data_IF_529688009153
#
_entry.id   IF_529688009153
#
_cell.length_a   1.000
_cell.length_b   1.000
_cell.length_c   1.000
_cell.angle_alpha   90.00
_cell.angle_beta   90.00
_cell.angle_gamma   90.00
#
_symmetry.space_group_name_H-M   'P 1'
#
loop_
_entity.id
_entity.type
_entity.pdbx_description
1 polymer ?
#
# COMPACT_ATOMS: atom_id res chain seq x y z
N UNK A 1 -2.79 8.24 -22.03
CA UNK A 1 -3.58 7.19 -20.66
C UNK A 1 -3.40 5.58 -20.55
N UNK A 2 -1.92 5.78 -20.14
CA UNK A 2 -1.18 4.02 -20.10
C UNK A 2 -2.08 3.28 -19.46
N UNK A 3 -3.12 3.34 -18.75
CA UNK A 3 -3.84 2.10 -18.44
C UNK A 3 -4.73 1.68 -19.13
N UNK A 4 -5.16 2.70 -20.66
CA UNK A 4 -6.06 1.96 -21.54
C UNK A 4 -4.88 1.54 -22.90
N UNK A 5 -3.46 1.95 -23.09
CA UNK A 5 -2.79 1.45 -23.58
C UNK A 5 -2.57 0.02 -23.29
N UNK A 6 -2.38 -0.04 -21.61
CA UNK A 6 -1.92 -1.51 -21.44
C UNK A 6 -3.67 -2.59 -21.10
N UNK A 7 -4.28 -1.74 -21.46
CA UNK A 7 -5.23 -2.68 -21.55
C UNK A 7 -5.81 -3.68 -22.99
N UNK A 8 -5.29 -2.80 -24.06
CA UNK A 8 -5.31 -2.94 -25.49
C UNK A 8 -4.13 -3.42 -25.53
N UNK A 9 -3.11 -3.71 -25.26
CA UNK A 9 -1.43 -4.32 -25.51
C UNK A 9 -2.34 -6.19 -25.21
N UNK A 10 -2.93 -6.17 -23.73
CA UNK A 10 -3.04 -7.17 -23.21
C UNK A 10 -4.11 -8.03 -23.79
N UNK A 11 -4.95 -7.36 -24.61
CA UNK A 11 -6.50 -7.63 -25.55
C UNK A 11 -5.61 -8.50 -26.82
N UNK A 12 -4.52 -7.62 -27.44
CA UNK A 12 -4.39 -8.02 -28.25
C UNK A 12 -3.54 -9.25 -28.29
N UNK A 13 -2.69 -9.32 -27.23
CA UNK A 13 -1.84 -10.70 -27.03
C UNK A 13 -2.33 -11.45 -26.84
N UNK A 14 -3.84 -11.67 -25.57
CA UNK A 14 -4.37 -12.51 -25.89
C UNK A 14 -5.71 -13.08 -27.00
N UNK A 15 -5.06 -12.13 -27.87
CA UNK A 15 -6.12 -12.66 -29.29
C UNK A 15 -5.30 -13.77 -30.06
N UNK A 16 -3.76 -12.87 -30.16
CA UNK A 16 -3.13 -13.63 -30.81
C UNK A 16 -2.56 -14.74 -29.80
N UNK A 17 -2.48 -15.22 -28.84
CA UNK A 17 -1.95 -16.09 -28.05
C UNK A 17 -3.26 -17.40 -28.37
N UNK A 18 -4.68 -17.01 -28.22
CA UNK A 18 -5.42 -17.80 -28.67
C UNK A 18 -5.94 -18.58 -29.81
N UNK A 19 -5.29 -17.67 -30.98
CA UNK A 19 -5.44 -17.97 -32.72
C UNK A 19 -4.66 -18.69 -32.21
N UNK A 20 -3.03 -19.12 -31.95
CA UNK A 20 -2.15 -20.23 -32.27
C UNK A 20 -2.42 -21.42 -31.85
N UNK A 21 -3.18 -22.82 -32.37
CA UNK A 21 -3.53 -23.95 -32.10
C UNK A 21 -2.32 -24.51 -31.26
N UNK A 22 -1.27 -24.46 -31.40
CA UNK A 22 -0.09 -25.21 -30.99
C UNK A 22 0.24 -25.05 -29.06
N UNK A 23 -0.07 -23.81 -28.74
CA UNK A 23 -0.30 -22.90 -27.45
C UNK A 23 -1.52 -23.66 -26.48
N UNK A 24 -0.89 -24.53 -25.48
CA UNK A 24 -1.56 -25.21 -24.49
C UNK A 24 -2.69 -23.79 -23.70
N UNK A 25 -3.44 -24.37 -23.88
CA UNK A 25 -4.78 -23.25 -22.69
C UNK A 25 -3.81 -22.71 -21.18
N UNK A 26 -3.48 -23.67 -20.90
CA UNK A 26 -2.66 -23.31 -19.53
C UNK A 26 -1.05 -22.29 -19.52
N UNK A 27 -0.55 -22.48 -20.52
CA UNK A 27 0.49 -21.41 -20.99
C UNK A 27 -0.01 -19.85 -21.82
N UNK A 28 -1.31 -20.39 -22.14
CA UNK A 28 -2.14 -18.78 -22.51
C UNK A 28 -2.17 -17.93 -21.00
N UNK A 29 -2.87 -18.69 -20.35
CA UNK A 29 -2.92 -18.18 -18.98
C UNK A 29 -1.93 -17.33 -18.29
N UNK A 30 -0.94 -18.01 -18.14
CA UNK A 30 0.16 -18.06 -17.56
C UNK A 30 0.94 -17.08 -17.87
N UNK A 31 1.34 -17.04 -19.39
CA UNK A 31 1.47 -15.80 -19.99
C UNK A 31 1.14 -14.46 -19.80
N UNK A 32 -0.59 -14.80 -20.07
CA UNK A 32 -0.81 -13.56 -19.71
C UNK A 32 -1.20 -12.59 -18.49
N UNK A 33 -0.71 -13.88 -17.66
CA UNK A 33 -0.68 -13.22 -15.99
C UNK A 33 0.37 -12.39 -15.99
N UNK A 34 1.73 -13.10 -16.64
CA UNK A 34 2.97 -12.44 -16.27
C UNK A 34 3.33 -11.01 -17.16
N UNK A 35 2.43 -11.06 -17.98
CA UNK A 35 2.07 -9.68 -19.13
C UNK A 35 1.11 -8.90 -18.01
N UNK A 36 0.46 -8.78 -17.87
CA UNK A 36 -0.60 -8.31 -16.84
C UNK A 36 0.32 -7.97 -15.53
N UNK A 37 1.05 -8.35 -14.87
CA UNK A 37 1.94 -8.36 -13.71
C UNK A 37 2.91 -7.17 -14.18
N UNK A 38 3.35 -7.29 -14.94
CA UNK A 38 4.29 -6.45 -15.45
C UNK A 38 3.96 -5.09 -16.11
N UNK A 39 3.04 -5.13 -16.88
CA UNK A 39 1.82 -3.76 -16.78
C UNK A 39 1.98 -3.14 -15.85
N UNK A 40 0.88 -4.38 -14.77
CA UNK A 40 0.76 -3.35 -13.18
C UNK A 40 1.44 -2.56 -13.06
N UNK A 41 3.13 -3.46 -12.86
CA UNK A 41 3.91 -2.93 -12.01
C UNK A 41 4.94 -1.19 -12.86
N UNK A 42 4.45 -1.30 -14.14
CA UNK A 42 4.97 -0.34 -15.09
C UNK A 42 3.61 0.94 -14.54
N UNK A 43 2.70 0.62 -14.26
CA UNK A 43 1.77 1.53 -14.83
C UNK A 43 2.02 1.72 -12.59
N UNK A 44 2.31 1.53 -11.83
CA UNK A 44 2.70 1.43 -10.64
C UNK A 44 3.56 2.49 -10.55
N UNK A 45 4.74 2.32 -11.05
CA UNK A 45 6.07 3.00 -11.06
C UNK A 45 5.77 4.36 -11.90
N UNK A 46 5.18 4.61 -13.37
CA UNK A 46 4.74 5.62 -13.74
C UNK A 46 3.66 6.75 -12.66
N UNK A 47 2.99 6.05 -12.31
CA UNK A 47 2.04 6.71 -11.43
C UNK A 47 1.80 6.79 -9.57
N UNK A 48 2.50 6.49 -8.98
CA UNK A 48 3.33 6.35 -8.21
C UNK A 48 3.96 7.79 -7.77
N UNK A 49 3.68 8.09 -6.28
CA UNK A 49 3.76 9.61 -5.79
C UNK A 49 5.19 9.37 -5.66
N UNK A 50 5.95 10.79 -5.28
CA UNK A 50 7.02 10.48 -4.98
C UNK A 50 7.86 9.77 -3.44
N UNK A 51 6.61 9.13 -2.37
CA UNK A 51 6.66 8.52 -1.47
C UNK A 51 6.38 7.05 -1.56
N UNK A 52 7.57 6.20 -1.24
CA UNK A 52 7.47 4.87 -1.50
C UNK A 52 7.10 4.58 -0.72
N UNK A 53 5.82 3.52 -0.15
CA UNK A 53 5.62 2.79 1.01
C UNK A 53 6.46 1.51 1.73
N UNK A 54 7.60 1.66 0.78
CA UNK A 54 9.07 0.89 1.20
C UNK A 54 9.60 2.09 2.39
N UNK A 55 9.64 2.82 2.55
CA UNK A 55 10.36 4.21 2.77
C UNK A 55 9.72 4.37 4.11
N UNK A 56 8.45 4.31 3.96
CA UNK A 56 7.60 4.41 5.04
C UNK A 56 7.44 3.51 6.16
N UNK A 57 7.11 4.17 7.41
CA UNK A 57 6.77 3.40 8.59
C UNK A 57 5.45 3.34 9.54
N UNK A 58 5.13 2.46 10.54
CA UNK A 58 3.88 2.88 11.00
C UNK A 58 4.46 3.61 12.61
N UNK A 59 3.98 4.55 13.09
CA UNK A 59 4.02 5.59 14.07
C UNK A 59 2.80 5.43 14.60
N UNK A 60 3.07 5.10 16.28
CA UNK A 60 1.84 4.81 17.41
C UNK A 60 1.79 5.23 18.71
N UNK A 61 0.55 5.74 19.26
CA UNK A 61 0.69 6.43 20.16
C UNK A 61 -0.31 4.82 21.27
N UNK A 62 0.47 3.88 21.67
CA UNK A 62 0.05 3.10 22.84
C UNK A 62 0.23 3.29 24.18
N UNK A 63 0.11 3.83 24.89
CA UNK A 63 -0.04 3.92 26.28
C UNK A 63 0.25 2.86 27.22
N UNK A 64 0.04 1.56 27.07
CA UNK A 64 -0.27 0.27 27.67
C UNK A 64 1.08 -0.16 27.19
N UNK A 65 2.16 0.31 26.63
CA UNK A 65 3.58 -0.39 25.99
C UNK A 65 4.54 0.10 26.33
N UNK A 66 5.18 -0.07 26.34
CA UNK A 66 6.69 1.16 26.52
C UNK A 66 7.39 1.65 25.22
N UNK A 67 7.04 3.10 25.41
CA UNK A 67 8.10 3.95 24.30
C UNK A 67 9.40 3.48 23.88
N UNK A 68 9.44 3.85 22.33
CA UNK A 68 10.46 3.94 21.78
C UNK A 68 11.28 2.41 21.71
N UNK A 69 10.17 1.12 21.39
CA UNK A 69 10.12 0.38 21.72
C UNK A 69 9.22 0.01 20.13
N UNK A 70 9.84 -1.07 19.59
CA UNK A 70 9.05 -1.71 17.85
C UNK A 70 8.46 -3.19 18.38
N UNK A 71 7.15 -3.17 17.36
CA UNK A 71 6.32 -4.21 17.96
C UNK A 71 6.11 -4.75 16.76
N UNK A 72 5.78 -5.67 17.09
CA UNK A 72 4.71 -6.78 16.00
C UNK A 72 3.71 -7.08 16.28
N UNK A 73 2.42 -7.48 15.66
CA UNK A 73 1.47 -8.36 15.95
C UNK A 73 1.74 -9.95 15.45
N UNK A 74 1.57 -11.20 16.37
CA UNK A 74 2.18 -12.07 15.87
C UNK A 74 0.91 -12.81 14.55
N UNK A 75 0.75 -13.54 13.87
CA UNK A 75 0.25 -13.60 12.32
C UNK A 75 -0.52 -12.84 11.69
N UNK A 76 0.19 -11.49 11.67
CA UNK A 76 -0.58 -10.35 10.97
C UNK A 76 0.16 -10.28 9.59
N UNK A 77 -0.07 -10.51 8.90
CA UNK A 77 0.08 -10.11 7.54
C UNK A 77 -0.83 -10.74 6.79
N UNK A 78 -0.65 -10.65 5.01
CA UNK A 78 -1.29 -11.24 3.97
C UNK A 78 -0.50 -11.35 3.34
N UNK A 79 0.61 -11.72 2.87
CA UNK A 79 2.10 -12.05 2.40
C UNK A 79 2.56 -12.96 2.78
N UNK A 80 2.56 -14.38 2.53
CA UNK A 80 3.44 -15.21 2.87
C UNK A 80 5.16 -15.57 2.88
N UNK A 81 5.95 -15.00 4.12
CA UNK A 81 7.29 -14.95 3.61
C UNK A 81 7.40 -12.89 3.47
N UNK A 82 6.53 -12.27 3.44
CA UNK A 82 6.72 -10.63 3.47
C UNK A 82 7.55 -9.98 4.51
N UNK A 83 7.09 -8.95 4.36
CA UNK A 83 7.92 -8.42 5.62
C UNK A 83 6.77 -7.83 6.45
N UNK A 84 7.09 -8.06 8.05
CA UNK A 84 6.17 -8.14 9.31
C UNK A 84 5.14 -6.68 9.04
N UNK A 85 4.67 -6.34 9.91
CA UNK A 85 3.50 -5.17 9.92
C UNK A 85 4.39 -4.93 11.37
N UNK A 86 4.92 -3.52 11.18
CA UNK A 86 6.18 -2.93 12.21
C UNK A 86 5.34 -1.49 12.76
N UNK A 87 5.54 -1.63 14.14
CA UNK A 87 4.89 0.20 14.46
C UNK A 87 5.98 0.40 15.88
N UNK A 88 6.33 1.41 15.41
CA UNK A 88 7.62 2.37 16.10
C UNK A 88 5.88 2.60 17.68
N UNK A 89 6.39 2.53 18.69
CA UNK A 89 5.57 3.50 19.19
C UNK A 89 6.42 4.65 20.02
N UNK A 90 5.53 5.58 20.08
CA UNK A 90 6.17 6.84 20.79
C UNK A 90 4.95 7.91 21.47
N UNK A 91 5.66 8.18 21.88
CA UNK A 91 4.77 9.67 23.04
C UNK A 91 4.03 10.68 21.62
N UNK A 92 2.46 10.66 21.76
CA UNK A 92 1.57 11.53 21.42
C UNK A 92 1.90 12.71 20.71
N UNK A 93 2.89 13.60 22.04
CA UNK A 93 3.51 14.82 21.18
C UNK A 93 4.81 14.62 20.24
N UNK A 94 5.02 13.41 20.03
CA UNK A 94 6.37 12.93 19.15
C UNK A 94 5.31 13.02 17.66
N UNK A 95 4.44 12.18 17.97
CA UNK A 95 3.81 11.58 16.52
C UNK A 95 2.88 12.95 16.09
N UNK A 96 2.69 14.00 17.04
CA UNK A 96 1.85 14.94 16.76
C UNK A 96 3.02 15.72 15.70
N UNK A 97 4.13 16.27 16.38
CA UNK A 97 5.36 16.60 15.91
C UNK A 97 5.29 16.14 14.51
N UNK A 98 5.39 15.25 14.51
CA UNK A 98 6.16 14.31 13.24
C UNK A 98 4.61 14.35 12.00
N UNK A 99 3.87 14.32 12.40
CA UNK A 99 2.74 14.92 11.13
C UNK A 99 2.76 16.19 10.98
N UNK A 100 3.09 17.44 11.75
CA UNK A 100 3.11 18.27 11.30
C UNK A 100 4.41 19.03 10.58
N UNK A 101 5.22 18.23 11.01
CA UNK A 101 6.65 18.14 9.64
C UNK A 101 6.49 17.48 8.43
N UNK A 102 5.85 16.36 8.35
CA UNK A 102 5.29 15.61 7.39
C UNK A 102 3.95 16.72 6.59
N UNK A 103 2.95 16.90 6.75
CA UNK A 103 2.34 18.09 6.35
C UNK A 103 2.99 19.59 5.41
N UNK A 104 4.01 19.90 6.63
CA UNK A 104 4.67 21.30 6.02
C UNK A 104 5.46 20.71 5.11
N UNK A 105 6.23 19.58 4.89
CA UNK A 105 7.16 19.16 3.68
C UNK A 105 6.17 18.56 2.72
N UNK A 106 4.89 19.01 2.40
CA UNK A 106 4.17 18.62 1.73
C UNK A 106 4.20 17.19 1.48
N UNK A 107 4.39 16.17 2.26
CA UNK A 107 3.79 14.73 2.62
C UNK A 107 3.00 14.63 3.20
N UNK A 108 1.47 13.93 2.50
CA UNK A 108 0.37 13.25 2.85
C UNK A 108 0.86 12.31 4.06
N UNK A 109 -0.48 12.34 5.13
CA UNK A 109 0.06 11.21 6.60
C UNK A 109 -1.26 10.72 6.31
N UNK A 110 -0.86 9.34 6.22
CA UNK A 110 -2.58 7.97 6.47
C UNK A 110 -2.54 8.10 8.37
N UNK A 111 -3.32 7.60 8.18
CA UNK A 111 -3.69 7.52 10.11
C UNK A 111 -5.13 6.84 9.73
N UNK A 112 -4.62 6.10 11.03
CA UNK A 112 -6.10 4.97 11.06
C UNK A 112 -6.69 6.07 12.84
N UNK A 113 -8.01 5.45 12.94
CA UNK A 113 -8.35 5.80 14.41
C UNK A 113 -9.96 5.56 14.44
N UNK A 114 -10.10 5.36 15.49
CA UNK A 114 -12.07 4.94 15.76
C UNK A 114 -12.32 6.19 15.15
N UNK A 115 -13.10 5.59 14.28
CA UNK A 115 -14.56 6.98 13.84
C UNK A 115 -15.86 7.13 14.26
N UNK A 116 -15.85 5.88 14.89
CA UNK A 116 -16.87 6.13 15.60
C UNK A 116 -17.21 6.68 17.23
N UNK A 117 -16.39 7.12 17.91
CA UNK A 117 -16.18 7.89 18.82
C UNK A 117 -16.05 8.93 18.56
N UNK A 118 -17.33 9.81 18.57
CA UNK A 118 -17.43 11.22 18.82
C UNK A 118 -16.93 11.62 20.24
N UNK A 119 -15.84 12.57 20.56
CA UNK A 119 -15.64 13.47 22.14
C UNK A 119 -16.76 14.29 21.84
N UNK A 120 -17.44 13.52 22.57
CA UNK A 120 -19.17 15.09 23.19
C UNK A 120 -18.92 16.27 23.64
N UNK A 121 -17.15 16.48 24.00
CA UNK A 121 -17.15 16.98 24.82
C UNK A 121 -16.37 18.40 24.21
N UNK A 122 -16.37 19.24 22.81
CA UNK A 122 -16.01 19.79 22.36
C UNK A 122 -17.48 21.07 22.16
N UNK A 123 -18.57 20.63 22.65
CA UNK A 123 -19.49 21.85 22.24
C UNK A 123 -20.15 22.16 23.61
N UNK A 124 -19.40 22.04 24.73
CA UNK A 124 -19.94 23.29 25.46
C UNK A 124 -18.91 24.51 25.51
N UNK A 125 -19.69 25.62 24.65
CA UNK A 125 -19.22 27.32 24.52
C UNK A 125 -20.41 27.49 24.19
#
# INVERSE_FOLDING_TARGET
>A
MKLREHALTLRALSASLRADPSISPESVISTLRVRKEELMQEFYKAFTTKFSPAESFSFVDHPRRDYGKLYTVDELGNIWGGRPVLYVNSEIDELKQAIVRSIKAGQPVFFDCDVGTMDVDYFEY
#
